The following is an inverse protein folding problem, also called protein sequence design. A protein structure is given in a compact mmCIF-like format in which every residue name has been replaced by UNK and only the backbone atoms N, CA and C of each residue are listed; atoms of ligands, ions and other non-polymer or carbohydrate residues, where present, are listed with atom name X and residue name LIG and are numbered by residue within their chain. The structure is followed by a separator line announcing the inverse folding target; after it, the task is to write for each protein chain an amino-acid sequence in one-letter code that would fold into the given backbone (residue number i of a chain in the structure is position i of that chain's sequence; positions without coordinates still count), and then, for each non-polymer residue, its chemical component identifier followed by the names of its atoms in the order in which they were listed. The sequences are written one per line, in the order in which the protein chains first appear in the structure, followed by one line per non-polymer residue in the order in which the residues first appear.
data_IF_270601878967
#
_entry.id   IF_270601878967
#
_cell.length_a   1.000
_cell.length_b   1.000
_cell.length_c   1.000
_cell.angle_alpha   90.00
_cell.angle_beta   90.00
_cell.angle_gamma   90.00
#
_symmetry.space_group_name_H-M   'P 1'
#
loop_
_entity.id
_entity.type
_entity.pdbx_description
1 polymer ?
#
# COMPACT_ATOMS: atom_id res chain seq x y z
N UNK A 1 13.54 25.83 -8.20
CA UNK A 1 13.54 25.13 -7.01
C UNK A 1 13.90 23.80 -7.24
N UNK A 2 15.69 23.29 -7.86
CA UNK A 2 15.87 22.04 -7.64
C UNK A 2 15.54 21.26 -6.43
N UNK A 3 15.44 19.57 -6.34
CA UNK A 3 16.05 18.80 -7.31
C UNK A 3 14.85 17.51 -7.32
N UNK A 4 15.16 16.28 -8.62
CA UNK A 4 14.76 14.95 -8.61
C UNK A 4 13.21 14.42 -7.69
N UNK A 5 12.25 14.13 -8.35
CA UNK A 5 12.66 12.72 -8.63
C UNK A 5 11.30 12.29 -9.24
N UNK A 6 11.53 11.67 -10.49
CA UNK A 6 10.46 10.59 -10.93
C UNK A 6 10.53 9.60 -10.70
N UNK A 7 10.29 9.34 -9.02
CA UNK A 7 9.65 8.19 -8.32
C UNK A 7 9.13 7.61 -9.20
N UNK A 8 9.14 6.82 -9.45
CA UNK A 8 8.32 5.67 -9.98
C UNK A 8 7.14 4.94 -8.93
N UNK A 9 6.60 5.60 -9.51
CA UNK A 9 4.87 5.29 -8.29
C UNK A 9 4.47 3.96 -8.31
N UNK A 10 3.93 3.43 -7.20
CA UNK A 10 3.65 2.42 -7.03
C UNK A 10 1.80 2.31 -6.93
N UNK A 11 1.13 1.59 -6.77
CA UNK A 11 -0.25 1.23 -6.88
C UNK A 11 -0.14 0.03 -5.43
N UNK A 12 -0.66 0.17 -4.90
CA UNK A 12 -0.69 -1.00 -3.04
C UNK A 12 -1.96 -1.16 -2.92
N UNK A 13 -1.88 -2.57 -3.34
CA UNK A 13 -3.11 -3.76 -2.98
C UNK A 13 -2.79 -4.08 -1.72
N UNK A 14 -4.02 -4.61 -0.86
CA UNK A 14 -3.85 -4.74 0.26
C UNK A 14 -5.15 -5.83 0.90
N UNK A 15 -4.75 -6.82 1.73
CA UNK A 15 -5.73 -7.68 2.33
C UNK A 15 -5.27 -7.83 3.75
N UNK A 16 -5.95 -7.41 4.46
CA UNK A 16 -6.26 -7.05 5.92
C UNK A 16 -7.19 -7.27 6.86
N UNK A 17 -7.40 -7.80 8.33
CA UNK A 17 -8.77 -7.67 9.16
C UNK A 17 -9.32 -6.06 8.88
N UNK A 18 -10.53 -5.88 9.01
CA UNK A 18 -11.47 -4.96 9.46
C UNK A 18 -10.60 -3.21 9.79
N UNK A 19 -9.94 -3.97 11.10
CA UNK A 19 -9.04 -3.22 12.26
C UNK A 19 -7.51 -2.27 11.19
N UNK A 20 -7.26 -3.09 10.92
CA UNK A 20 -5.83 -2.47 9.38
C UNK A 20 -6.74 -2.01 8.21
N UNK A 21 -7.73 -2.70 7.66
CA UNK A 21 -8.33 -1.71 6.33
C UNK A 21 -8.85 -0.41 6.81
N UNK A 22 -9.27 -0.20 7.81
CA UNK A 22 -9.77 0.98 8.70
C UNK A 22 -8.85 1.86 8.35
N UNK A 23 -7.15 1.62 8.98
CA UNK A 23 -6.19 2.59 8.77
C UNK A 23 -5.97 2.52 7.36
N UNK A 24 -5.61 1.54 6.38
CA UNK A 24 -5.68 2.08 4.86
C UNK A 24 -6.50 2.90 4.37
N UNK A 25 -7.83 3.20 4.27
CA UNK A 25 -8.90 3.64 4.42
C UNK A 25 -9.40 5.17 4.65
N UNK A 26 -8.99 5.10 6.49
CA UNK A 26 -9.45 6.18 7.02
C UNK A 26 -7.87 7.40 7.11
N UNK A 27 -7.96 8.22 8.40
CA UNK A 27 -7.21 9.18 8.40
C UNK A 27 -5.81 9.15 7.85
N UNK A 28 -5.80 7.82 8.24
CA UNK A 28 -3.75 8.04 7.48
C UNK A 28 -3.60 7.44 6.63
N UNK A 29 -4.22 6.64 5.72
CA UNK A 29 -4.48 6.78 3.85
C UNK A 29 -3.89 7.76 3.05
N UNK A 30 -3.63 9.14 3.33
CA UNK A 30 -2.80 10.13 2.72
C UNK A 30 -1.62 10.19 3.23
N UNK A 31 -0.85 9.69 4.45
CA UNK A 31 0.40 9.02 5.05
C UNK A 31 1.13 8.13 4.89
N UNK A 32 0.17 6.98 4.32
CA UNK A 32 0.27 5.82 3.92
C UNK A 32 1.20 6.22 2.61
N UNK A 33 -0.33 6.76 1.52
CA UNK A 33 0.46 7.26 0.46
C UNK A 33 1.80 7.93 0.12
N UNK A 34 1.66 8.67 0.45
CA UNK A 34 2.91 9.85 0.64
C UNK A 34 4.45 9.01 1.12
N UNK A 35 4.23 8.23 2.34
CA UNK A 35 5.58 7.38 2.79
C UNK A 35 6.06 6.23 1.61
N UNK A 36 4.75 5.23 1.07
CA UNK A 36 5.35 4.84 -0.04
C UNK A 36 4.99 4.65 -1.25
N UNK A 37 5.05 5.92 -1.50
CA UNK A 37 4.91 7.04 -2.65
C UNK A 37 3.62 6.18 -3.79
N UNK A 38 2.97 5.48 -2.77
CA UNK A 38 1.98 4.83 -3.43
C UNK A 38 0.29 6.14 -4.32
N UNK A 39 0.37 5.67 -5.70
CA UNK A 39 -0.68 6.56 -5.93
C UNK A 39 -2.58 5.91 -5.79
N UNK A 40 -2.61 4.77 -5.52
CA UNK A 40 -3.66 3.86 -4.86
C UNK A 40 -3.62 3.12 -3.89
N UNK A 41 -4.19 3.00 -2.33
CA UNK A 41 -4.25 2.07 -1.86
C UNK A 41 -5.70 1.30 -2.49
N UNK A 42 -6.20 -0.58 -2.62
CA UNK A 42 -7.02 -1.02 -3.26
C UNK A 42 -6.95 -2.17 -2.20
N UNK A 43 -8.18 -2.27 -1.74
CA UNK A 43 -8.76 -3.37 -1.08
C UNK A 43 -8.52 -4.65 -1.93
N UNK A 44 -7.93 -5.98 -1.99
CA UNK A 44 -8.44 -7.02 -2.61
C UNK A 44 -6.63 -7.52 -2.95
N UNK A 45 -6.46 -8.69 -3.35
CA UNK A 45 -5.55 -8.94 -3.92
C UNK A 45 -4.86 -8.22 -5.09
N UNK A 46 -3.66 -8.66 -4.87
CA UNK A 46 -2.23 -7.96 -5.73
C UNK A 46 -2.81 -8.55 -7.21
N UNK A 47 -2.85 -7.86 -8.20
CA UNK A 47 -2.93 -7.75 -9.68
C UNK A 47 -1.39 -8.71 -10.41
N UNK A 48 -1.87 -9.27 -11.35
CA UNK A 48 -0.89 -10.30 -12.36
C UNK A 48 0.46 -8.88 -12.14
N UNK A 49 1.90 -9.21 -12.29
CA UNK A 49 2.82 -8.08 -12.38
C UNK A 49 3.32 -7.68 -11.12
N UNK A 50 2.32 -7.95 -9.72
CA UNK A 50 2.42 -7.32 -8.44
C UNK A 50 3.70 -8.10 -7.92
N UNK A 51 4.67 -7.57 -6.86
CA UNK A 51 5.22 -8.43 -5.91
C UNK A 51 4.25 -8.35 -4.71
N UNK A 52 4.09 -9.52 -4.17
CA UNK A 52 3.12 -9.46 -2.70
C UNK A 52 3.99 -9.92 -1.59
N UNK A 53 3.63 -9.15 -0.29
CA UNK A 53 4.32 -9.87 0.55
C UNK A 53 3.53 -10.14 1.81
N UNK A 54 3.59 -11.09 2.69
CA UNK A 54 2.54 -11.65 3.77
C UNK A 54 3.50 -11.03 5.55
N UNK A 55 2.55 -10.23 6.21
CA UNK A 55 3.37 -10.03 7.86
C UNK A 55 2.11 -9.90 8.18
N UNK A 56 2.91 -9.86 10.34
CA UNK A 56 2.15 -9.77 10.78
C UNK A 56 2.02 -8.70 11.87
N UNK A 57 1.17 -7.91 11.56
CA UNK A 57 0.87 -6.55 12.46
C UNK A 57 -0.17 -7.09 13.60
N UNK A 58 0.74 -6.83 14.94
CA UNK A 58 -0.04 -7.25 16.17
C UNK A 58 -0.68 -7.99 16.35
N UNK A 59 -0.72 -9.67 15.83
CA UNK A 59 -1.22 -10.85 15.78
C UNK A 59 -2.56 -10.83 14.17
N UNK A 60 -2.39 -9.37 13.41
CA UNK A 60 -3.32 -9.82 12.48
C UNK A 60 -2.58 -10.18 11.11
N UNK A 61 -2.96 -11.02 10.33
CA UNK A 61 -1.82 -10.81 9.60
C UNK A 61 -2.46 -10.34 7.64
N UNK A 62 -1.72 -9.75 7.55
CA UNK A 62 -1.65 -8.53 6.62
C UNK A 62 -0.89 -8.60 4.90
N UNK A 63 -1.20 -8.60 3.72
CA UNK A 63 -1.03 -8.79 2.35
C UNK A 63 -0.93 -7.56 1.82
N UNK A 64 0.43 -7.32 1.41
CA UNK A 64 0.73 -6.07 0.59
C UNK A 64 0.88 -6.48 -0.69
N UNK A 65 0.27 -5.97 -1.58
CA UNK A 65 0.87 -6.17 -3.39
C UNK A 65 1.43 -4.67 -3.89
N UNK A 66 2.47 -4.69 -4.15
CA UNK A 66 3.28 -3.30 -4.91
C UNK A 66 3.32 -3.70 -6.52
N UNK A 67 2.65 -2.95 -7.32
CA UNK A 67 2.90 -2.74 -8.54
C UNK A 67 3.23 -1.12 -9.14
N UNK A 68 4.51 -0.96 -9.94
CA UNK A 68 5.08 -0.18 -10.44
C UNK A 68 3.81 0.16 -11.85
N UNK A 69 3.58 1.51 -11.62
CA UNK A 69 2.65 2.42 -12.73
C UNK A 69 3.67 2.49 -14.11
#
# INVERSE_FOLDING_TARGET
SSEFELTDRIVTYYQAPDDIASVMTGNFSGYIRQETLSEELVAGLAQDGSESETSDVDGMEVTLGVRRV
#
